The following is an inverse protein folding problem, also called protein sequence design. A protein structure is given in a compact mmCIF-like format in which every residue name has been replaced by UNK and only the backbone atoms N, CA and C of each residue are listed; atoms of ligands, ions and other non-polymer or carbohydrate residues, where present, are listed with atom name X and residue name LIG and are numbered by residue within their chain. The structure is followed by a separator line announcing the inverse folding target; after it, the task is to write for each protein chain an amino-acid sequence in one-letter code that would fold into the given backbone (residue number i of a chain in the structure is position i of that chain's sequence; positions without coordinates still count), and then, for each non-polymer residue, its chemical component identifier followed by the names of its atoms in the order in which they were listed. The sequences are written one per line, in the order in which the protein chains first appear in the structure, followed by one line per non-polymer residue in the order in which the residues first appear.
data_IF_865436308333
#
_entry.id   IF_865436308333
#
_cell.length_a   1.000
_cell.length_b   1.000
_cell.length_c   1.000
_cell.angle_alpha   90.00
_cell.angle_beta   90.00
_cell.angle_gamma   90.00
#
_symmetry.space_group_name_H-M   'P 1'
#
loop_
_entity.id
_entity.type
_entity.pdbx_description
1 polymer ?
#
# COMPACT_ATOMS: atom_id res chain seq x y z
N UNK A 1 88.98 7.77 -38.40
CA UNK A 1 87.37 7.10 -38.39
C UNK A 1 86.66 6.85 -37.03
N UNK A 2 87.58 6.63 -36.06
CA UNK A 2 86.96 6.36 -34.53
C UNK A 2 85.63 7.72 -33.72
N UNK A 3 86.34 8.75 -34.66
CA UNK A 3 85.72 10.30 -33.95
C UNK A 3 84.22 10.49 -34.54
N UNK A 4 84.04 10.18 -35.79
CA UNK A 4 83.15 9.81 -36.76
C UNK A 4 81.80 8.81 -35.93
N UNK A 5 81.95 7.73 -35.72
CA UNK A 5 81.56 6.69 -35.35
C UNK A 5 80.42 7.08 -33.63
N UNK A 6 81.84 7.89 -32.76
CA UNK A 6 81.04 8.79 -31.56
C UNK A 6 79.96 9.90 -31.78
N UNK A 7 80.43 10.76 -32.64
CA UNK A 7 79.43 11.67 -33.33
C UNK A 7 78.12 10.73 -33.68
N UNK A 8 78.15 10.11 -34.85
CA UNK A 8 77.28 9.66 -34.60
C UNK A 8 75.93 8.62 -34.21
N UNK A 9 76.92 8.20 -33.04
CA UNK A 9 76.27 7.67 -31.99
C UNK A 9 75.32 8.65 -30.66
N UNK A 10 76.38 9.71 -30.83
CA UNK A 10 75.73 10.74 -29.97
C UNK A 10 74.45 11.48 -30.50
N UNK A 11 74.54 11.60 -31.98
CA UNK A 11 73.40 12.20 -32.87
C UNK A 11 72.02 11.48 -32.55
N UNK A 12 71.99 10.27 -32.27
CA UNK A 12 71.16 9.47 -32.59
C UNK A 12 69.84 9.35 -31.26
N UNK A 13 71.35 9.38 -29.64
CA UNK A 13 70.87 9.43 -28.53
C UNK A 13 69.63 10.99 -28.20
N UNK A 14 70.20 11.83 -28.91
CA UNK A 14 69.41 13.59 -28.67
C UNK A 14 68.07 13.56 -29.38
N UNK A 15 67.32 12.40 -30.12
CA UNK A 15 65.97 12.48 -30.54
C UNK A 15 65.12 12.43 -29.43
N UNK A 16 64.25 13.02 -28.58
CA UNK A 16 63.68 13.16 -27.52
C UNK A 16 62.21 12.62 -28.48
N UNK A 17 61.72 11.39 -28.43
CA UNK A 17 61.18 10.55 -28.39
C UNK A 17 59.55 11.84 -27.61
N UNK A 18 58.96 12.75 -27.97
CA UNK A 18 57.81 13.09 -27.33
C UNK A 18 56.89 12.12 -27.17
N UNK A 19 57.13 11.41 -26.01
CA UNK A 19 55.75 10.78 -25.87
C UNK A 19 54.48 11.54 -25.44
N UNK A 20 54.43 12.39 -25.51
CA UNK A 20 53.29 13.52 -24.96
C UNK A 20 52.04 13.40 -26.31
N UNK A 21 52.22 12.92 -27.37
CA UNK A 21 51.67 12.72 -28.71
C UNK A 21 51.41 11.50 -29.22
N UNK A 22 51.92 10.58 -29.01
CA UNK A 22 51.10 8.83 -29.42
C UNK A 22 49.75 8.72 -28.58
N UNK A 23 49.81 9.76 -27.35
CA UNK A 23 49.09 9.25 -26.45
C UNK A 23 47.75 10.14 -27.20
N UNK A 24 47.38 10.85 -28.00
CA UNK A 24 46.51 11.42 -28.70
C UNK A 24 46.25 11.11 -30.39
N UNK A 25 46.74 10.24 -31.11
CA UNK A 25 46.87 9.79 -32.55
C UNK A 25 46.51 8.35 -32.53
N UNK A 26 47.15 7.70 -31.63
CA UNK A 26 47.30 6.33 -32.08
C UNK A 26 45.81 5.43 -31.83
N UNK A 27 45.94 4.19 -32.29
CA UNK A 27 44.86 3.19 -32.49
C UNK A 27 44.28 3.18 -31.00
N UNK A 28 45.06 3.52 -29.87
CA UNK A 28 44.87 2.86 -28.53
C UNK A 28 43.46 4.41 -27.92
N UNK A 29 44.22 5.94 -29.05
CA UNK A 29 42.73 6.88 -28.63
C UNK A 29 41.55 6.41 -28.95
N UNK A 30 40.80 5.91 -30.17
CA UNK A 30 40.13 5.42 -31.11
C UNK A 30 39.47 4.56 -29.83
N UNK A 31 40.09 3.40 -29.82
CA UNK A 31 39.75 2.38 -28.25
C UNK A 31 39.13 3.50 -26.77
N UNK A 32 39.69 3.85 -26.89
CA UNK A 32 39.63 4.99 -25.15
C UNK A 32 38.48 5.71 -25.54
N UNK A 33 37.95 6.74 -26.64
CA UNK A 33 37.02 7.56 -26.72
C UNK A 33 35.76 6.35 -27.10
N UNK A 34 35.66 4.99 -27.83
CA UNK A 34 35.22 3.90 -28.02
C UNK A 34 34.28 3.34 -26.57
N UNK A 35 35.26 3.56 -25.41
CA UNK A 35 35.07 2.90 -24.29
C UNK A 35 34.31 3.57 -23.34
N UNK A 36 34.99 5.21 -23.80
CA UNK A 36 34.28 6.11 -23.05
C UNK A 36 32.33 6.34 -23.44
N UNK A 37 31.99 5.84 -24.71
CA UNK A 37 30.75 6.18 -25.23
C UNK A 37 30.09 4.73 -24.54
N UNK A 38 30.66 3.85 -25.01
CA UNK A 38 30.04 2.57 -24.00
C UNK A 38 29.56 3.00 -22.43
N UNK A 39 30.71 3.36 -21.86
CA UNK A 39 30.82 3.47 -20.07
C UNK A 39 29.60 4.56 -19.82
N UNK A 40 29.19 6.18 -20.84
CA UNK A 40 28.08 7.01 -20.90
C UNK A 40 26.88 6.07 -21.15
N UNK A 41 27.35 5.09 -21.96
CA UNK A 41 25.62 4.46 -22.29
C UNK A 41 24.73 3.60 -20.99
N UNK A 42 26.37 2.80 -20.98
CA UNK A 42 26.20 1.83 -19.56
C UNK A 42 25.53 2.51 -18.20
N UNK A 43 26.07 3.90 -18.08
CA UNK A 43 25.81 5.02 -17.25
C UNK A 43 24.24 5.32 -16.69
N UNK A 44 23.97 6.10 -18.68
CA UNK A 44 22.90 6.20 -18.92
C UNK A 44 21.69 5.16 -18.36
N UNK A 45 22.21 3.87 -18.91
CA UNK A 45 21.09 2.79 -18.49
C UNK A 45 20.97 2.38 -16.73
N UNK A 46 22.00 2.41 -16.18
CA UNK A 46 22.50 2.28 -14.48
C UNK A 46 21.35 3.58 -14.10
N UNK A 47 21.88 4.61 -14.12
CA UNK A 47 20.58 5.54 -13.96
C UNK A 47 19.04 5.34 -14.03
N UNK A 48 19.01 5.20 -15.36
CA UNK A 48 17.07 4.79 -16.16
C UNK A 48 16.78 3.68 -15.09
N UNK A 49 17.36 2.12 -14.95
CA UNK A 49 16.87 1.54 -13.93
C UNK A 49 16.84 2.05 -12.51
N UNK A 50 17.68 2.93 -11.96
CA UNK A 50 17.17 2.85 -10.66
C UNK A 50 16.33 3.88 -10.56
N UNK A 51 15.95 5.09 -11.45
CA UNK A 51 14.83 5.95 -11.20
C UNK A 51 13.64 4.58 -11.24
N UNK A 52 13.58 3.49 -12.49
CA UNK A 52 12.63 3.02 -12.36
C UNK A 52 11.86 2.42 -11.08
N UNK A 53 13.27 1.85 -10.73
CA UNK A 53 12.76 1.17 -9.60
C UNK A 53 12.40 1.87 -8.13
N UNK A 54 13.13 3.15 -8.40
CA UNK A 54 12.18 3.92 -6.89
C UNK A 54 10.85 4.21 -7.53
N UNK A 55 10.42 4.32 -8.37
CA UNK A 55 9.01 4.81 -8.88
C UNK A 55 8.20 3.90 -8.41
N UNK A 56 8.53 2.37 -8.83
CA UNK A 56 8.44 1.14 -8.95
C UNK A 56 8.11 1.21 -7.18
N UNK A 57 8.81 0.72 -6.02
CA UNK A 57 9.00 1.02 -5.22
C UNK A 57 7.79 2.42 -4.63
N UNK A 58 8.16 3.14 -5.10
CA UNK A 58 6.54 4.39 -4.90
C UNK A 58 5.15 3.85 -4.82
N UNK A 59 4.96 3.11 -6.56
CA UNK A 59 4.14 2.94 -6.94
C UNK A 59 3.21 1.52 -5.94
N UNK A 60 3.99 0.27 -5.81
CA UNK A 60 3.55 -0.60 -4.83
C UNK A 60 3.08 -0.26 -3.69
N UNK A 61 3.72 0.89 -3.17
CA UNK A 61 3.40 1.45 -1.61
C UNK A 61 2.09 2.50 -1.59
N UNK A 62 1.80 3.00 -2.79
CA UNK A 62 0.75 3.61 -3.11
C UNK A 62 -1.07 2.66 -3.54
N UNK A 63 -0.06 1.69 -4.64
CA UNK A 63 -1.33 0.33 -4.84
C UNK A 63 -1.68 -0.38 -3.32
N UNK A 64 -0.55 -1.01 -2.30
CA UNK A 64 -1.18 -1.14 -1.13
C UNK A 64 -2.14 -0.08 -0.22
N UNK A 65 -2.08 0.90 -0.09
CA UNK A 65 -2.61 1.89 0.53
C UNK A 65 -4.13 2.09 -0.23
N UNK A 66 -4.34 1.71 -1.41
CA UNK A 66 -5.39 2.09 -2.68
C UNK A 66 -5.89 0.83 -1.83
N UNK A 67 -5.32 -0.58 -2.16
CA UNK A 67 -6.25 -1.75 -1.90
C UNK A 67 -6.62 -1.42 -0.15
N UNK A 68 -5.69 -1.38 0.24
CA UNK A 68 -6.35 -1.54 1.85
C UNK A 68 -7.59 -0.64 1.99
N UNK A 69 -7.35 0.40 1.00
CA UNK A 69 -8.64 1.35 1.33
C UNK A 69 -9.95 0.83 0.86
N UNK A 70 -9.71 0.34 -0.24
CA UNK A 70 -10.93 -0.25 -1.43
C UNK A 70 -11.28 -1.76 -0.75
N UNK A 71 -10.76 -2.45 0.45
CA UNK A 71 -10.88 -3.65 1.30
C UNK A 71 -11.85 -3.18 1.90
N UNK A 72 -11.45 -2.17 2.98
CA UNK A 72 -12.21 -1.61 4.33
C UNK A 72 -13.73 -0.98 3.39
N UNK A 73 -13.63 -0.42 2.68
CA UNK A 73 -14.75 0.51 1.85
C UNK A 73 -15.81 -1.28 1.48
N UNK A 74 -14.99 -1.83 0.85
CA UNK A 74 -15.97 -3.21 0.34
C UNK A 74 -16.84 -4.05 1.80
N UNK A 75 -15.90 -3.86 2.85
CA UNK A 75 -16.07 -4.62 3.94
C UNK A 75 -17.27 -3.78 4.58
N UNK A 76 -17.38 -2.06 4.84
CA UNK A 76 -18.37 -1.66 5.02
C UNK A 76 -19.40 -1.53 4.42
N UNK A 77 -19.15 -2.09 3.02
CA UNK A 77 -20.95 -1.78 2.15
C UNK A 77 -21.04 -3.17 2.33
N UNK A 78 -20.39 -3.97 2.45
CA UNK A 78 -21.19 -5.43 2.67
C UNK A 78 -21.76 -5.78 3.67
N UNK A 79 -21.05 -5.01 4.98
CA UNK A 79 -21.52 -4.85 6.26
C UNK A 79 -23.16 -4.06 6.27
N UNK A 80 -22.73 -2.78 5.32
CA UNK A 80 -23.72 -1.93 4.98
C UNK A 80 -25.01 -2.55 4.23
N UNK A 81 -25.00 -3.61 3.49
CA UNK A 81 -25.83 -4.18 2.65
C UNK A 81 -26.62 -5.54 3.96
N UNK A 82 -25.88 -6.02 4.69
CA UNK A 82 -26.93 -6.92 6.20
C UNK A 82 -27.66 -6.22 6.71
N UNK A 83 -27.56 -4.55 6.81
CA UNK A 83 -28.41 -3.97 7.91
C UNK A 83 -29.17 -3.96 6.78
N UNK A 84 -31.11 -4.16 7.59
CA UNK A 84 -31.99 -3.90 6.93
C UNK A 84 -32.88 -3.07 7.51
N UNK A 85 -33.94 -2.38 7.04
CA UNK A 85 -34.32 -1.07 7.23
C UNK A 85 -35.32 -0.96 8.75
N UNK A 86 -35.27 -2.16 9.35
CA UNK A 86 -36.39 -2.84 11.04
C UNK A 86 -35.01 -3.95 11.58
N UNK A 87 -34.10 -2.70 12.49
CA UNK A 87 -33.11 -3.53 13.24
C UNK A 87 -33.91 -3.81 14.90
N UNK A 88 -33.85 -5.08 15.55
CA UNK A 88 -33.98 -5.20 17.10
C UNK A 88 -32.83 -4.50 17.74
N UNK A 89 -32.94 -4.08 18.35
CA UNK A 89 -31.95 -3.49 19.30
C UNK A 89 -32.10 -3.97 21.27
N UNK A 90 -30.66 -4.77 21.75
CA UNK A 90 -30.41 -5.66 22.58
C UNK A 90 -30.14 -4.63 23.43
N UNK A 91 -29.16 -3.37 22.98
CA UNK A 91 -28.58 -2.50 24.00
C UNK A 91 -27.78 -1.07 23.54
N UNK A 92 -27.24 0.00 23.74
CA UNK A 92 -26.97 0.99 23.51
C UNK A 92 -25.68 1.87 24.19
N UNK A 93 -24.77 1.70 23.75
CA UNK A 93 -23.39 2.18 24.21
C UNK A 93 -22.90 3.02 23.87
N UNK A 94 -21.95 3.85 24.81
CA UNK A 94 -21.17 5.05 23.99
C UNK A 94 -19.64 4.66 23.81
N UNK A 95 -19.37 3.36 24.74
CA UNK A 95 -17.99 2.89 24.80
C UNK A 95 -17.95 1.73 23.51
N UNK A 96 -17.58 1.77 22.93
CA UNK A 96 -17.53 0.58 21.92
C UNK A 96 -16.88 -0.99 22.36
N UNK A 97 -15.97 -0.96 23.79
CA UNK A 97 -15.73 -1.89 24.13
C UNK A 97 -17.01 -2.99 24.63
N UNK A 98 -17.75 -1.74 25.71
CA UNK A 98 -18.71 -2.40 25.73
C UNK A 98 -19.78 -2.92 24.90
N UNK A 99 -20.46 -2.42 24.10
CA UNK A 99 -21.05 -2.91 22.97
C UNK A 99 -20.49 -4.27 21.99
N UNK A 100 -19.11 -4.53 22.32
CA UNK A 100 -18.35 -5.70 22.10
C UNK A 100 -18.75 -6.82 22.59
N UNK A 101 -18.43 -6.81 23.88
CA UNK A 101 -18.38 -7.52 25.06
C UNK A 101 -20.32 -7.90 25.30
N UNK A 102 -21.42 -7.03 25.17
CA UNK A 102 -22.48 -7.10 25.12
C UNK A 102 -22.77 -8.23 23.35
N UNK A 103 -22.05 -7.68 22.57
CA UNK A 103 -22.36 -8.49 21.33
C UNK A 103 -21.99 -10.15 21.32
N UNK A 104 -21.20 -10.28 21.99
CA UNK A 104 -20.12 -11.56 22.71
C UNK A 104 -20.87 -13.08 23.54
N UNK A 105 -21.92 -11.92 24.54
CA UNK A 105 -22.93 -12.49 24.90
C UNK A 105 -23.88 -13.09 24.10
N UNK A 106 -24.88 -12.28 23.10
CA UNK A 106 -25.55 -13.23 22.54
C UNK A 106 -25.20 -13.61 21.18
N UNK A 107 -23.43 -13.84 21.05
CA UNK A 107 -22.86 -14.93 20.14
C UNK A 107 -23.48 -16.06 21.00
N UNK A 108 -22.72 -16.35 22.22
CA UNK A 108 -22.80 -17.22 23.20
C UNK A 108 -24.32 -17.62 23.12
N UNK A 109 -25.51 -17.11 23.14
CA UNK A 109 -27.08 -17.52 23.47
C UNK A 109 -27.45 -17.74 21.31
N UNK A 110 -26.64 -17.73 20.58
CA UNK A 110 -26.35 -18.16 19.28
C UNK A 110 -27.06 -16.96 18.38
N UNK A 111 -27.35 -16.21 18.77
CA UNK A 111 -27.54 -14.80 18.05
C UNK A 111 -26.39 -14.46 17.33
N UNK A 112 -26.73 -13.79 16.04
CA UNK A 112 -25.19 -12.94 14.88
C UNK A 112 -25.39 -11.73 15.25
N UNK A 113 -25.08 -11.22 16.40
CA UNK A 113 -25.33 -9.63 16.69
C UNK A 113 -24.25 -8.69 15.70
N UNK A 114 -25.30 -7.26 15.31
CA UNK A 114 -24.64 -6.42 14.57
C UNK A 114 -24.40 -5.16 15.67
N UNK A 115 -22.99 -4.58 15.39
CA UNK A 115 -22.96 -3.51 16.01
C UNK A 115 -23.12 -2.65 15.42
N UNK A 116 -24.69 -1.52 15.53
CA UNK A 116 -24.49 -0.39 14.39
C UNK A 116 -24.16 1.10 15.06
N UNK A 117 -23.82 2.03 14.17
CA UNK A 117 -23.56 3.28 14.89
C UNK A 117 -25.23 3.97 14.51
N UNK A 118 -25.49 4.77 15.61
CA UNK A 118 -26.68 5.36 15.43
C UNK A 118 -26.82 6.86 14.59
N UNK A 119 -27.94 6.93 13.81
CA UNK A 119 -27.49 8.43 13.47
C UNK A 119 -27.43 9.57 13.87
N UNK A 120 -26.69 10.43 13.66
CA UNK A 120 -26.21 11.87 14.00
C UNK A 120 -25.72 11.70 15.75
N UNK A 121 -25.25 10.50 16.54
CA UNK A 121 -25.24 10.02 17.52
C UNK A 121 -23.43 9.44 17.47
N UNK A 122 -22.88 9.76 18.82
CA UNK A 122 -21.74 8.47 19.00
C UNK A 122 -22.07 7.14 19.87
N UNK A 123 -23.54 7.02 19.82
CA UNK A 123 -23.95 5.82 20.88
C UNK A 123 -23.71 4.43 19.40
N UNK A 124 -23.17 3.24 19.62
CA UNK A 124 -23.24 1.85 19.11
C UNK A 124 -24.46 1.60 19.97
N UNK A 125 -24.94 0.84 18.45
CA UNK A 125 -26.22 0.16 19.33
C UNK A 125 -25.97 -1.52 18.55
N UNK A 126 -26.45 -2.46 19.50
CA UNK A 126 -26.21 -3.80 19.48
C UNK A 126 -27.40 -4.56 18.78
N UNK A 127 -27.25 -4.75 17.46
CA UNK A 127 -28.67 -5.03 17.06
C UNK A 127 -28.35 -6.74 17.13
N UNK A 128 -29.68 -7.49 17.53
CA UNK A 128 -29.78 -9.01 17.49
C UNK A 128 -30.48 -9.77 16.60
N UNK A 129 -31.57 -8.83 15.89
CA UNK A 129 -32.00 -9.33 14.33
C UNK A 129 -32.39 -8.36 13.67
N UNK A 130 -32.17 -8.25 12.39
CA UNK A 130 -32.49 -7.27 11.18
C UNK A 130 -33.70 -7.64 10.05
N UNK A 131 -34.75 -6.75 10.29
CA UNK A 131 -35.64 -6.99 9.20
C UNK A 131 -36.21 -6.33 7.97
N UNK A 132 -36.59 -6.47 7.11
CA UNK A 132 -36.77 -5.38 5.69
C UNK A 132 -38.45 -4.76 6.29
N UNK A 133 -39.78 -5.95 6.81
CA UNK A 133 -40.91 -5.24 6.97
C UNK A 133 -40.64 -4.64 8.47
N UNK A 134 -41.53 -3.68 8.87
CA UNK A 134 -42.20 -3.22 10.54
C UNK A 134 -42.84 -4.68 10.65
N UNK A 135 -43.80 -5.36 10.03
CA UNK A 135 -44.44 -5.85 10.67
C UNK A 135 -43.84 -7.10 11.27
N UNK A 136 -42.39 -7.78 10.59
CA UNK A 136 -42.18 -8.65 10.45
C UNK A 136 -41.43 -8.59 12.12
N UNK A 137 -40.40 -7.19 12.27
CA UNK A 137 -39.92 -6.80 13.25
C UNK A 137 -40.29 -6.75 14.63
N UNK A 138 -41.70 -6.42 14.26
CA UNK A 138 -42.51 -5.91 15.51
C UNK A 138 -43.37 -6.91 16.14
N UNK A 139 -43.73 -7.98 15.27
CA UNK A 139 -43.84 -9.74 15.56
C UNK A 139 -43.18 -10.20 16.59
N UNK A 140 -41.52 -9.92 15.79
CA UNK A 140 -40.49 -10.88 16.80
C UNK A 140 -40.42 -10.16 18.02
N UNK A 141 -40.25 -8.51 17.76
CA UNK A 141 -39.77 -7.93 19.21
C UNK A 141 -40.91 -8.22 20.09
N UNK A 142 -41.86 -8.55 20.06
CA UNK A 142 -42.56 -8.99 21.48
C UNK A 142 -42.50 -10.32 22.35
N UNK A 143 -42.24 -11.43 21.04
CA UNK A 143 -41.09 -12.39 21.27
C UNK A 143 -39.72 -12.33 21.84
N UNK A 144 -39.38 -11.64 21.33
CA UNK A 144 -38.02 -11.21 21.91
C UNK A 144 -37.83 -10.87 23.22
N UNK A 145 -38.85 -9.95 23.20
CA UNK A 145 -38.93 -9.45 24.69
C UNK A 145 -38.87 -10.13 25.89
N UNK A 146 -40.29 -11.31 25.77
CA UNK A 146 -40.91 -12.22 26.40
C UNK A 146 -39.42 -13.50 26.76
N UNK A 147 -38.78 -13.28 25.23
CA UNK A 147 -37.54 -14.63 25.49
C UNK A 147 -36.18 -14.38 25.71
N UNK A 148 -35.53 -13.38 25.71
CA UNK A 148 -34.75 -13.03 25.53
C UNK A 148 -34.01 -11.63 26.60
N UNK A 149 -34.28 -10.51 26.14
CA UNK A 149 -34.87 -8.98 26.52
C UNK A 149 -35.67 -8.31 26.50
N UNK A 150 -36.20 -8.05 27.89
CA UNK A 150 -37.60 -6.89 28.05
C UNK A 150 -37.40 -6.03 27.66
N UNK A 151 -36.31 -5.22 27.30
CA UNK A 151 -36.21 -3.69 26.69
C UNK A 151 -35.36 -3.85 25.47
N UNK A 152 -35.72 -4.70 24.75
CA UNK A 152 -35.07 -4.35 23.44
C UNK A 152 -36.06 -3.17 22.81
N UNK A 153 -35.62 -2.55 21.64
CA UNK A 153 -36.57 -2.22 20.69
C UNK A 153 -36.40 -2.29 19.33
N UNK A 154 -36.73 -1.23 18.45
CA UNK A 154 -36.15 -1.18 17.48
C UNK A 154 -36.03 0.09 16.83
N UNK A 155 -35.15 -0.13 16.16
CA UNK A 155 -34.15 1.18 15.66
C UNK A 155 -34.59 0.80 14.23
N UNK A 156 -34.87 2.20 13.65
CA UNK A 156 -35.48 2.36 12.09
C UNK A 156 -34.25 3.05 11.69
N UNK A 157 -33.44 2.21 10.40
CA UNK A 157 -32.68 3.21 9.64
C UNK A 157 -33.15 3.85 8.53
N UNK A 158 -32.96 5.44 8.75
CA UNK A 158 -33.22 6.09 7.50
C UNK A 158 -32.76 5.98 6.71
#
# INVERSE_FOLDING_TARGET
MRQITVFLLAVLLVLPVSCKKIKQNGLFGKKARKLEILLAQQDSIRVADSIKRAENRQKAIEEARLDSLLRAEQEKAAYEAQMKKYNIVVGSFLTPEYARAWAEEYVKMGYDPQIIRMTDSMFELVVAESHEKYARAAQRLEQFRDTVEIDAWIYVRR
#
